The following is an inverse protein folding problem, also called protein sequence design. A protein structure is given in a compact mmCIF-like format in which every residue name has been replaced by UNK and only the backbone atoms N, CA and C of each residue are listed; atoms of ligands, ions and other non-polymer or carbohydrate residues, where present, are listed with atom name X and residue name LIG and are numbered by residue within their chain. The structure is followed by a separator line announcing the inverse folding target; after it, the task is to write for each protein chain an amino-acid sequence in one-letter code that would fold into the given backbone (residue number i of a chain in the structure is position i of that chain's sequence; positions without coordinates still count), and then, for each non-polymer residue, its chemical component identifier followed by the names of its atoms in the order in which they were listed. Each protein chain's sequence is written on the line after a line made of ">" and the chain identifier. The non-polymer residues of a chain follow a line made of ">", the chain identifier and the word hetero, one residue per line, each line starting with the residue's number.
data_IF_253479895152
#
_entry.id   IF_253479895152
#
_cell.length_a   1.000
_cell.length_b   1.000
_cell.length_c   1.000
_cell.angle_alpha   90.00
_cell.angle_beta   90.00
_cell.angle_gamma   90.00
#
_symmetry.space_group_name_H-M   'P 1'
#
loop_
_entity.id
_entity.type
_entity.pdbx_description
1 polymer ?
#
# COMPACT_ATOMS: atom_id res chain seq x y z
N UNK A 1 -9.58 -8.87 28.19
CA UNK A 1 -8.58 -10.04 27.80
C UNK A 1 -8.10 -9.86 26.12
N UNK A 2 -7.44 -9.74 25.90
CA UNK A 2 -6.78 -9.84 24.20
C UNK A 2 -7.40 -10.99 23.31
N UNK A 3 -8.17 -11.90 23.94
CA UNK A 3 -9.05 -12.80 23.33
C UNK A 3 -10.24 -12.25 22.81
N UNK A 4 -10.83 -10.71 23.64
CA UNK A 4 -11.97 -10.12 23.18
C UNK A 4 -12.19 -8.89 22.24
N UNK A 5 -10.66 -8.70 21.60
CA UNK A 5 -10.62 -8.22 20.74
C UNK A 5 -11.09 -8.58 19.32
N UNK A 6 -11.55 -7.70 18.45
CA UNK A 6 -11.75 -7.89 17.04
C UNK A 6 -10.26 -8.36 16.49
N UNK A 7 -10.20 -8.67 15.37
CA UNK A 7 -9.04 -9.05 14.35
C UNK A 7 -8.31 -7.90 14.31
N UNK A 8 -8.99 -6.39 13.91
CA UNK A 8 -8.23 -5.36 13.50
C UNK A 8 -7.89 -4.52 14.93
N UNK A 9 -8.69 -4.62 16.21
CA UNK A 9 -8.03 -4.50 17.25
C UNK A 9 -6.58 -5.29 17.36
N UNK A 10 -6.83 -6.33 17.23
CA UNK A 10 -5.61 -7.03 17.87
C UNK A 10 -4.21 -6.84 16.60
N UNK A 11 -4.88 -6.53 15.89
CA UNK A 11 -3.51 -6.06 14.38
C UNK A 11 -3.35 -4.59 15.21
N UNK A 12 -3.52 -3.72 15.65
CA UNK A 12 -3.47 -2.65 15.66
C UNK A 12 -2.79 -2.77 16.80
N UNK A 13 -3.04 -3.24 18.30
CA UNK A 13 -2.19 -3.66 19.52
C UNK A 13 -1.01 -4.28 19.42
N UNK A 14 -0.73 -5.37 18.01
CA UNK A 14 0.19 -5.74 17.80
C UNK A 14 1.68 -4.42 17.27
N UNK A 15 1.14 -3.70 16.26
CA UNK A 15 1.79 -3.01 15.85
C UNK A 15 1.98 -1.81 16.78
N UNK A 16 1.30 -1.25 18.03
CA UNK A 16 1.43 -0.44 18.95
C UNK A 16 2.41 -1.14 19.93
N UNK A 17 2.67 -2.65 20.28
CA UNK A 17 3.27 -3.29 20.88
C UNK A 17 5.07 -3.16 20.45
N UNK A 18 5.11 -3.21 19.13
CA UNK A 18 6.14 -2.83 18.27
C UNK A 18 6.98 -1.76 18.33
N UNK A 19 5.93 -0.73 18.22
CA UNK A 19 6.28 0.63 18.44
C UNK A 19 7.15 1.22 20.02
N UNK A 20 6.77 0.46 20.84
CA UNK A 20 6.94 0.94 21.88
C UNK A 20 8.64 0.34 22.37
N UNK A 21 9.78 -0.09 21.38
CA UNK A 21 10.85 -0.62 21.42
C UNK A 21 11.39 0.62 20.14
N UNK A 22 10.53 1.45 19.62
CA UNK A 22 11.24 2.60 18.73
C UNK A 22 12.09 1.66 17.75
N UNK A 23 11.49 1.36 17.04
CA UNK A 23 12.27 0.65 16.16
C UNK A 23 12.63 2.07 15.13
N UNK A 24 14.13 1.66 14.07
CA UNK A 24 14.35 2.77 13.09
C UNK A 24 13.70 1.54 11.96
N UNK A 25 13.31 0.20 12.05
CA UNK A 25 12.92 -0.11 10.67
C UNK A 25 11.78 -1.17 11.27
N UNK A 26 10.23 -0.72 10.42
CA UNK A 26 9.45 -1.84 10.61
C UNK A 26 9.01 -2.38 9.40
N UNK A 27 8.95 -3.97 9.70
CA UNK A 27 8.23 -4.47 8.54
C UNK A 27 7.15 -5.17 8.91
N UNK A 28 5.86 -4.75 8.17
CA UNK A 28 4.55 -5.43 7.86
C UNK A 28 4.13 -5.98 6.82
N UNK A 29 3.54 -7.38 7.39
CA UNK A 29 3.04 -8.55 6.08
C UNK A 29 1.79 -7.93 6.59
N UNK A 30 1.35 -7.30 5.08
CA UNK A 30 -0.08 -7.44 4.89
C UNK A 30 -0.99 -6.75 6.17
N UNK A 31 -0.51 -5.34 6.31
CA UNK A 31 -1.32 -5.02 7.27
C UNK A 31 -2.61 -4.48 7.40
N UNK A 32 -3.16 -4.11 5.83
CA UNK A 32 -4.63 -4.01 6.06
C UNK A 32 -5.49 -4.67 5.68
N UNK A 33 -5.18 -6.47 5.72
CA UNK A 33 -5.74 -7.33 5.18
C UNK A 33 -7.16 -7.33 5.80
N UNK A 34 -8.24 -7.61 5.38
CA UNK A 34 -9.53 -7.82 6.23
C UNK A 34 -10.38 -6.48 7.01
N UNK A 35 -9.39 -5.59 6.47
CA UNK A 35 -10.25 -4.04 7.37
C UNK A 35 -11.11 -3.37 6.32
N UNK A 36 -11.92 -2.81 6.86
CA UNK A 36 -12.85 -2.14 6.59
C UNK A 36 -11.93 -0.58 5.80
N UNK A 37 -12.54 0.19 4.73
CA UNK A 37 -11.48 1.32 4.21
C UNK A 37 -11.63 2.52 5.14
N UNK A 38 -12.55 2.70 6.79
CA UNK A 38 -11.94 3.38 7.78
C UNK A 38 -10.86 3.17 8.35
N UNK A 39 -10.96 1.83 8.98
CA UNK A 39 -9.81 0.73 9.38
C UNK A 39 -8.25 1.06 8.19
N UNK A 40 -8.53 0.44 7.50
CA UNK A 40 -7.17 0.60 6.30
C UNK A 40 -6.58 1.67 6.41
N UNK A 41 -7.62 2.78 6.23
CA UNK A 41 -7.45 4.34 6.32
C UNK A 41 -6.17 5.00 7.47
N UNK A 42 -6.58 4.48 8.55
CA UNK A 42 -5.96 4.87 9.81
C UNK A 42 -5.26 4.52 10.27
N UNK A 43 -4.94 2.87 9.56
CA UNK A 43 -3.24 1.98 9.56
C UNK A 43 -2.37 2.34 8.92
N UNK A 44 -2.57 3.10 7.50
CA UNK A 44 -1.98 3.59 6.82
C UNK A 44 -1.39 5.24 6.97
N UNK A 45 -1.97 5.98 7.53
CA UNK A 45 -1.97 7.25 8.08
C UNK A 45 -1.33 7.65 8.92
N UNK A 46 -1.53 6.28 9.76
CA UNK A 46 -0.76 6.38 11.02
C UNK A 46 0.83 5.74 10.62
N UNK A 47 0.92 4.92 9.80
CA UNK A 47 2.17 4.19 9.40
C UNK A 47 3.03 5.09 8.62
N UNK A 48 2.75 6.04 7.62
CA UNK A 48 2.98 7.73 7.23
C UNK A 48 3.17 8.60 8.05
N UNK A 49 2.70 8.67 9.16
CA UNK A 49 3.18 9.79 10.01
C UNK A 49 4.42 8.78 10.81
N UNK A 50 4.32 7.84 10.77
CA UNK A 50 5.89 7.19 11.27
C UNK A 50 7.09 7.18 10.48
N UNK A 51 6.77 7.06 9.47
CA UNK A 51 7.74 7.35 7.97
C UNK A 51 8.20 8.87 8.05
N UNK A 52 7.11 9.84 8.38
CA UNK A 52 7.53 11.29 8.21
C UNK A 52 8.69 11.34 9.82
N UNK A 53 8.19 10.98 10.77
CA UNK A 53 9.24 10.96 11.91
C UNK A 53 10.58 10.21 12.22
N UNK A 54 10.86 9.37 10.84
CA UNK A 54 12.00 8.57 10.61
C UNK A 54 12.13 7.49 10.80
N UNK A 55 11.22 6.68 10.91
CA UNK A 55 11.02 5.46 10.95
C UNK A 55 10.71 4.71 9.42
N UNK A 56 11.91 3.76 9.41
CA UNK A 56 11.20 3.33 7.74
C UNK A 56 10.34 2.38 7.72
N UNK A 57 9.47 2.58 7.16
CA UNK A 57 8.25 1.45 6.88
C UNK A 57 8.77 0.46 5.73
N UNK A 58 8.65 -0.61 5.74
CA UNK A 58 8.35 -1.61 5.02
C UNK A 58 6.86 -2.75 4.98
N UNK A 59 6.08 -2.38 3.54
CA UNK A 59 5.27 -3.46 3.76
C UNK A 59 4.98 -4.30 2.67
N UNK A 60 5.09 -6.11 3.16
CA UNK A 60 4.81 -6.60 2.09
C UNK A 60 2.80 -6.69 1.90
N UNK A 61 3.15 -6.44 0.57
CA UNK A 61 1.80 -6.50 -0.02
C UNK A 61 1.20 -7.31 -1.28
N UNK A 62 0.00 -7.58 -1.60
CA UNK A 62 0.06 -7.64 -3.22
C UNK A 62 -1.50 -6.76 -3.48
N UNK A 63 -1.76 -6.16 -2.67
CA UNK A 63 -2.86 -4.52 -2.84
C UNK A 63 -1.94 -3.62 -3.27
N UNK A 64 -2.41 -3.43 -4.70
CA UNK A 64 -1.55 -2.79 -5.80
C UNK A 64 -2.06 -1.11 -5.42
N UNK A 65 -3.16 -1.07 -5.06
CA UNK A 65 -3.97 0.12 -4.49
C UNK A 65 -3.44 0.68 -3.51
N UNK A 66 -2.80 0.34 -2.50
CA UNK A 66 -2.11 0.18 -1.36
C UNK A 66 -0.84 1.18 -1.63
N UNK A 67 0.07 0.15 -3.21
CA UNK A 67 1.20 0.46 -3.47
C UNK A 67 0.81 2.00 -3.93
N UNK A 68 -0.14 1.77 -4.66
CA UNK A 68 0.33 3.47 -5.13
C UNK A 68 -0.31 4.17 -4.73
N UNK A 69 -1.30 4.39 -3.24
CA UNK A 69 -1.40 4.95 -2.55
C UNK A 69 -0.40 5.97 -1.61
N UNK A 70 0.27 4.90 -0.84
CA UNK A 70 1.22 5.35 -0.09
C UNK A 70 2.79 4.86 0.04
N UNK A 71 3.39 4.20 -1.20
CA UNK A 71 4.71 3.91 -1.10
C UNK A 71 5.34 4.36 -2.53
N UNK A 72 6.82 5.09 -2.55
CA UNK A 72 7.12 5.92 -3.06
C UNK A 72 8.26 5.02 -3.93
N UNK A 73 8.54 3.96 -3.53
CA UNK A 73 9.43 2.96 -3.99
C UNK A 73 8.85 1.35 -3.76
N UNK A 74 9.08 0.63 -4.85
CA UNK A 74 8.52 -1.07 -4.79
C UNK A 74 9.03 -1.78 -5.16
N UNK A 75 9.60 -3.36 -4.66
CA UNK A 75 10.43 -4.05 -4.49
C UNK A 75 9.56 -4.97 -5.03
N UNK A 76 9.87 -5.43 -6.43
CA UNK A 76 9.08 -6.52 -6.80
C UNK A 76 10.20 -8.47 -7.05
N UNK A 77 9.39 -9.40 -6.28
CA UNK A 77 9.83 -10.63 -5.75
C UNK A 77 9.71 -11.83 -6.71
N UNK A 78 9.67 -12.19 -7.55
CA UNK A 78 9.63 -13.31 -8.14
C UNK A 78 10.19 -14.49 -8.11
N UNK A 79 10.39 -15.73 -8.28
CA UNK A 79 11.14 -16.91 -7.85
C UNK A 79 12.34 -16.40 -7.18
N UNK A 80 12.27 -15.79 -5.68
CA UNK A 80 13.53 -15.73 -4.83
C UNK A 80 14.23 -14.64 -5.26
N UNK A 81 13.50 -14.13 -6.51
CA UNK A 81 14.69 -12.88 -6.95
C UNK A 81 13.93 -11.59 -7.21
N UNK A 82 14.41 -10.06 -7.19
CA UNK A 82 14.21 -8.79 -7.58
C UNK A 82 14.38 -9.08 -8.37
N UNK A 83 13.52 -8.95 -9.07
CA UNK A 83 12.97 -8.69 -10.68
C UNK A 83 12.57 -7.10 -11.00
N UNK A 84 11.99 -6.46 -10.09
CA UNK A 84 11.69 -4.78 -10.24
C UNK A 84 12.38 -4.41 -8.41
N UNK A 85 13.04 -2.62 -8.68
CA UNK A 85 13.71 -2.38 -7.44
C UNK A 85 12.73 -0.53 -8.25
N UNK A 86 11.88 -0.06 -8.04
CA UNK A 86 11.58 1.13 -8.61
C UNK A 86 9.81 1.68 -8.01
N UNK A 87 9.28 2.79 -8.44
CA UNK A 87 8.30 3.26 -7.99
C UNK A 87 7.12 2.31 -8.57
N UNK A 88 5.73 2.14 -7.56
CA UNK A 88 4.75 1.41 -7.98
C UNK A 88 4.17 1.75 -8.62
N UNK A 89 4.28 3.23 -9.73
CA UNK A 89 3.71 3.89 -10.48
C UNK A 89 4.20 3.15 -12.20
N UNK A 90 5.65 3.01 -12.24
CA UNK A 90 6.34 2.57 -13.42
C UNK A 90 6.65 0.78 -12.98
N UNK A 91 5.99 -0.09 -11.89
CA UNK A 91 6.17 -1.74 -11.69
C UNK A 91 4.28 -1.64 -12.67
N UNK A 92 3.67 -0.86 -12.43
CA UNK A 92 2.14 -1.17 -12.95
C UNK A 92 2.02 -0.72 -14.23
N UNK A 93 3.23 -0.05 -14.66
CA UNK A 93 3.11 0.51 -16.39
C UNK A 93 4.29 -0.90 -17.20
N UNK A 94 4.69 -1.72 -16.70
CA UNK A 94 5.59 -2.79 -17.44
C UNK A 94 4.65 -3.78 -17.21
N UNK A 95 4.51 -4.35 -18.44
CA UNK A 95 3.90 -5.22 -18.56
C UNK A 95 4.64 -6.83 -18.24
N UNK A 96 5.74 -6.81 -18.74
CA UNK A 96 6.45 -7.52 -18.27
C UNK A 96 6.55 -8.10 -16.37
N UNK A 97 6.67 -7.08 -15.56
CA UNK A 97 6.56 -6.86 -14.71
C UNK A 97 5.28 -7.61 -14.07
N UNK A 98 4.74 -7.17 -14.80
CA UNK A 98 2.71 -7.37 -14.39
C UNK A 98 2.83 -8.31 -14.43
N UNK A 99 3.03 -9.50 -15.80
CA UNK A 99 3.03 -10.65 -16.17
C UNK A 99 4.17 -11.75 -15.27
N UNK A 100 5.11 -11.48 -14.96
CA UNK A 100 6.13 -12.22 -14.50
C UNK A 100 5.56 -12.51 -13.26
N UNK A 101 5.21 -11.86 -12.33
CA UNK A 101 5.16 -11.43 -11.25
C UNK A 101 3.50 -11.65 -10.48
N UNK A 102 2.56 -12.22 -11.53
CA UNK A 102 1.45 -12.45 -11.54
C UNK A 102 0.70 -11.05 -10.81
N UNK A 103 1.06 -10.02 -10.74
CA UNK A 103 0.36 -8.86 -10.01
C UNK A 103 -1.31 -8.91 -10.72
N UNK A 104 -1.89 -7.92 -9.91
CA UNK A 104 -3.08 -7.54 -10.32
C UNK A 104 -3.27 -5.80 -10.67
N UNK A 105 -3.47 -5.25 -11.77
CA UNK A 105 -3.71 -3.91 -11.99
C UNK A 105 -5.14 -3.65 -11.11
N UNK A 106 -4.74 -2.78 -10.80
CA UNK A 106 -5.86 -2.19 -10.18
C UNK A 106 -7.29 -1.62 -11.30
N UNK A 107 -8.39 -1.65 -10.70
CA UNK A 107 -9.89 -1.47 -11.45
C UNK A 107 -9.68 -0.53 -12.18
N UNK A 108 -8.96 0.75 -11.04
CA UNK A 108 -8.77 2.40 -11.86
C UNK A 108 -8.00 2.56 -12.90
N UNK A 109 -6.88 1.61 -13.38
CA UNK A 109 -6.09 1.45 -13.90
C UNK A 109 -6.17 0.94 -15.34
N UNK A 110 -6.92 -0.27 -15.16
CA UNK A 110 -7.51 -0.91 -15.78
C UNK A 110 -9.26 -0.42 -16.66
N UNK A 111 -9.54 0.57 -16.16
CA UNK A 111 -10.42 1.74 -16.51
C UNK A 111 -9.59 2.56 -17.49
N UNK A 112 -8.86 3.21 -17.04
CA UNK A 112 -8.19 4.33 -17.50
C UNK A 112 -7.66 3.35 -19.15
N UNK A 113 -6.94 2.08 -18.97
CA UNK A 113 -6.35 2.14 -20.53
C UNK A 113 -7.72 1.66 -21.40
N UNK A 114 -8.97 0.97 -20.63
CA UNK A 114 -10.06 0.57 -21.81
C UNK A 114 -10.74 1.97 -22.56
N UNK A 115 -10.80 3.10 -21.53
CA UNK A 115 -11.07 4.17 -21.87
C UNK A 115 -9.90 5.27 -22.75
N UNK A 116 -8.97 4.69 -23.08
CA UNK A 116 -7.55 5.07 -24.14
C UNK A 116 -6.85 6.48 -23.05
N UNK A 117 -7.11 6.34 -21.95
CA UNK A 117 -6.47 7.38 -21.33
C UNK A 117 -4.80 7.58 -21.72
N UNK A 118 -4.07 8.16 -22.45
CA UNK A 118 -2.60 8.54 -22.60
C UNK A 118 -1.72 8.12 -21.58
N UNK A 119 -2.01 8.43 -20.18
CA UNK A 119 -1.37 8.02 -19.27
C UNK A 119 -2.68 7.63 -18.19
N UNK A 120 -2.64 6.12 -17.64
CA UNK A 120 -3.47 5.85 -16.75
C UNK A 120 -2.63 5.67 -15.50
N UNK A 121 -1.54 5.56 -15.91
CA UNK A 121 -1.02 5.29 -14.41
C UNK A 121 -1.18 6.82 -13.97
N UNK A 122 -0.90 7.82 -14.33
CA UNK A 122 -1.04 9.56 -14.04
C UNK A 122 -2.33 9.93 -13.45
N UNK A 123 -3.19 9.19 -14.64
CA UNK A 123 -4.54 9.35 -14.14
C UNK A 123 -5.08 8.55 -12.72
N UNK A 124 -4.47 7.10 -12.31
CA UNK A 124 -4.78 6.96 -11.18
C UNK A 124 -4.39 7.25 -9.58
N UNK A 125 -3.01 8.06 -10.33
CA UNK A 125 -2.76 8.63 -9.28
C UNK A 125 -3.47 10.27 -8.89
N UNK A 126 -3.68 10.14 -9.68
CA UNK A 126 -4.46 12.04 -9.74
C UNK A 126 -6.04 11.75 -8.79
N UNK A 127 -6.26 10.66 -9.25
CA UNK A 127 -7.42 10.25 -8.84
C UNK A 127 -7.81 9.66 -7.89
N UNK A 128 -6.45 9.08 -7.24
CA UNK A 128 -6.06 9.01 -5.71
C UNK A 128 -6.14 10.09 -5.14
N UNK A 129 -5.22 10.54 -5.33
CA UNK A 129 -4.90 11.87 -4.64
C UNK A 129 -5.97 12.91 -4.43
N UNK A 130 -6.92 13.35 -5.46
CA UNK A 130 -8.78 13.62 -4.88
C UNK A 130 -9.55 13.19 -4.01
N UNK A 131 -9.30 11.73 -4.26
CA UNK A 131 -10.58 10.77 -3.34
C UNK A 131 -9.75 11.26 -2.28
N UNK A 132 -8.44 11.21 -1.65
CA UNK A 132 -7.92 11.47 -0.63
C UNK A 132 -8.22 12.46 0.20
N UNK A 133 -8.02 13.84 -0.39
CA UNK A 133 -8.32 15.08 -0.28
C UNK A 133 -9.55 15.25 0.37
N UNK A 134 -10.62 14.37 -0.62
CA UNK A 134 -12.08 14.43 -0.41
C UNK A 134 -12.15 13.51 1.00
N UNK A 135 -12.04 12.53 0.85
CA UNK A 135 -11.86 12.14 2.64
C UNK A 135 -11.83 12.89 3.50
N UNK A 136 -10.62 13.62 3.64
CA UNK A 136 -9.75 14.57 4.16
C UNK A 136 -10.50 15.71 5.16
N UNK A 137 -11.54 15.99 4.48
CA UNK A 137 -12.25 17.13 4.50
C UNK A 137 -13.76 16.52 5.07
N UNK A 138 -14.19 15.57 5.08
CA UNK A 138 -15.14 15.07 5.35
C UNK A 138 -15.11 14.35 6.72
#
# INVERSE_FOLDING_TARGET
>A
PVSALSYGQKKRVTIASILVLEPKIILLDEPTAGQDLYHYTQIMDFLAELNRSGTTVVLITHDMHLMLEYTPRAIVFHDGHVIADTSAAEVLNSPEIVETAHLKETSLYHLAKNCGIASPEEFTRRFIAADREVRSHG
#
